data_IF_141267256824
#
_entry.id   IF_141267256824
#
_cell.length_a   1.000
_cell.length_b   1.000
_cell.length_c   1.000
_cell.angle_alpha   90.00
_cell.angle_beta   90.00
_cell.angle_gamma   90.00
#
_symmetry.space_group_name_H-M   'P 1'
#
loop_
_entity.id
_entity.type
_entity.pdbx_description
1 polymer ?
#
# COMPACT_ATOMS: atom_id res chain seq x y z
N UNK A 1 2.34 -27.47 -4.63
CA UNK A 1 2.84 -26.27 -3.44
C UNK A 1 2.00 -25.35 -3.96
N UNK A 2 1.73 -24.30 -5.05
CA UNK A 2 0.89 -22.90 -5.08
C UNK A 2 -0.53 -23.69 -5.42
N UNK A 3 -1.09 -24.70 -5.64
CA UNK A 3 -2.50 -24.74 -6.19
C UNK A 3 -2.69 -25.47 -4.49
N UNK A 4 -2.18 -25.81 -4.01
CA UNK A 4 -2.58 -26.88 -2.49
C UNK A 4 -2.96 -25.63 -1.53
N UNK A 5 -1.86 -24.42 -1.63
CA UNK A 5 -2.18 -23.27 -0.84
C UNK A 5 -3.64 -22.17 -1.20
N UNK A 6 -4.06 -22.11 -3.06
CA UNK A 6 -4.79 -21.54 -3.79
C UNK A 6 -6.31 -21.83 -2.89
N UNK A 7 -5.90 -23.54 -2.35
CA UNK A 7 -7.27 -24.42 -2.31
C UNK A 7 -7.36 -24.50 -0.90
N UNK A 8 -6.67 -24.25 -0.02
CA UNK A 8 -6.10 -24.20 1.15
C UNK A 8 -7.06 -22.77 2.14
N UNK A 9 -8.11 -22.96 1.64
CA UNK A 9 -9.67 -21.90 1.86
C UNK A 9 -9.85 -21.79 3.65
N UNK A 10 -9.45 -20.71 4.51
CA UNK A 10 -9.98 -20.89 5.56
C UNK A 10 -11.38 -20.93 5.33
N UNK A 11 -12.21 -21.26 6.55
CA UNK A 11 -14.34 -21.19 7.11
C UNK A 11 -13.67 -19.51 7.41
N UNK A 12 -14.71 -19.29 6.35
CA UNK A 12 -14.83 -17.36 6.37
C UNK A 12 -16.73 -17.59 6.86
N UNK A 13 -17.19 -16.80 7.73
CA UNK A 13 -18.53 -16.14 7.98
C UNK A 13 -19.13 -16.21 6.44
N UNK A 14 -20.37 -16.89 5.84
CA UNK A 14 -20.88 -16.06 4.55
C UNK A 14 -21.37 -14.60 5.15
N UNK A 15 -21.77 -13.93 5.78
CA UNK A 15 -21.40 -12.75 6.12
C UNK A 15 -20.85 -12.04 5.67
N UNK A 16 -19.60 -12.05 6.46
CA UNK A 16 -18.30 -11.31 6.17
C UNK A 16 -17.62 -11.47 4.61
N UNK A 17 -17.58 -12.73 4.24
CA UNK A 17 -17.39 -12.45 2.81
C UNK A 17 -18.36 -11.88 1.92
N UNK A 18 -19.73 -12.12 1.98
CA UNK A 18 -20.63 -11.24 1.50
C UNK A 18 -20.06 -9.79 1.73
N UNK A 19 -20.07 -9.15 3.12
CA UNK A 19 -20.29 -7.43 3.15
C UNK A 19 -18.73 -7.48 2.49
N UNK A 20 -17.85 -8.14 2.97
CA UNK A 20 -16.35 -7.67 1.64
C UNK A 20 -16.43 -7.57 0.81
N UNK A 21 -16.95 -8.26 -0.18
CA UNK A 21 -17.44 -8.76 -1.24
C UNK A 21 -18.44 -7.02 -2.36
N UNK A 22 -19.60 -6.84 -0.83
CA UNK A 22 -20.15 -5.28 -1.02
C UNK A 22 -19.34 -4.42 -1.30
N UNK A 23 -18.87 -4.24 -0.09
CA UNK A 23 -17.95 -3.22 0.54
C UNK A 23 -16.70 -2.59 -0.52
N UNK A 24 -16.24 -3.50 -0.54
CA UNK A 24 -14.94 -3.02 -1.13
C UNK A 24 -14.79 -3.15 -2.82
N UNK A 25 -15.58 -4.46 -3.34
CA UNK A 25 -15.27 -4.75 -4.66
C UNK A 25 -16.95 -3.77 -5.27
N UNK A 26 -17.96 -3.44 -4.86
CA UNK A 26 -19.44 -3.19 -5.70
C UNK A 26 -19.42 -2.31 -5.21
N UNK A 27 -19.54 -1.45 -3.85
CA UNK A 27 -19.87 -0.31 -3.67
C UNK A 27 -18.46 0.68 -3.87
N UNK A 28 -17.24 0.12 -3.93
CA UNK A 28 -15.92 0.93 -3.58
C UNK A 28 -16.17 1.76 -2.15
N UNK A 29 -16.60 1.71 -1.22
CA UNK A 29 -16.94 2.36 -0.11
C UNK A 29 -15.51 3.46 0.66
N UNK A 30 -14.38 2.94 0.44
CA UNK A 30 -13.55 3.43 0.98
C UNK A 30 -12.97 4.54 0.20
N UNK A 31 -12.54 4.57 -0.69
CA UNK A 31 -12.19 5.34 -1.96
C UNK A 31 -13.40 6.53 -2.11
N UNK A 32 -14.42 5.42 -2.30
CA UNK A 32 -15.28 7.11 -2.12
C UNK A 32 -15.82 8.31 -0.37
N UNK A 33 -14.88 7.33 0.44
CA UNK A 33 -15.34 8.12 1.96
C UNK A 33 -16.83 7.80 2.34
N UNK A 34 -17.39 6.54 1.70
CA UNK A 34 -18.89 6.36 2.25
C UNK A 34 -18.84 4.90 3.27
N UNK A 35 -17.58 4.32 3.62
CA UNK A 35 -16.72 3.37 4.37
C UNK A 35 -17.19 3.43 5.80
N UNK A 36 -17.77 2.44 6.23
CA UNK A 36 -18.48 2.29 7.97
C UNK A 36 -18.28 1.39 8.79
N UNK A 37 -17.92 1.14 9.97
CA UNK A 37 -17.45 0.25 10.80
C UNK A 37 -18.01 0.74 11.97
N UNK A 38 -19.00 -0.66 12.61
CA UNK A 38 -19.92 -0.07 14.23
C UNK A 38 -20.74 1.00 13.68
N UNK A 39 -21.85 1.72 12.55
CA UNK A 39 -21.95 3.40 13.07
C UNK A 39 -21.00 4.55 12.44
N UNK A 40 -19.71 3.86 12.53
CA UNK A 40 -18.60 4.72 12.45
C UNK A 40 -18.31 5.20 11.36
N UNK A 41 -18.20 5.93 10.42
CA UNK A 41 -17.34 6.62 9.44
C UNK A 41 -16.08 6.20 9.84
N UNK A 42 -15.15 5.52 8.63
CA UNK A 42 -14.02 5.34 8.50
C UNK A 42 -13.23 6.60 7.52
N UNK A 43 -12.65 7.26 8.12
CA UNK A 43 -12.37 8.63 7.95
C UNK A 43 -10.64 8.50 7.45
N UNK A 44 -10.07 8.50 6.34
CA UNK A 44 -8.92 8.15 5.58
C UNK A 44 -7.94 9.47 6.10
N UNK A 45 -9.09 11.02 5.93
CA UNK A 45 -7.78 12.52 6.20
C UNK A 45 -7.71 12.83 7.41
N UNK A 46 -7.61 11.71 8.58
CA UNK A 46 -7.39 11.17 9.87
C UNK A 46 -5.81 10.79 9.70
N UNK A 47 -5.52 10.74 9.10
CA UNK A 47 -4.37 9.39 8.64
C UNK A 47 -3.33 10.94 8.00
N UNK A 48 -2.71 11.55 9.35
CA UNK A 48 -1.38 12.71 9.05
C UNK A 48 -0.25 12.47 9.98
N UNK A 49 -0.21 11.28 10.22
CA UNK A 49 1.37 10.47 11.05
C UNK A 49 1.71 9.52 10.64
N UNK A 50 0.91 8.83 10.18
CA UNK A 50 2.18 7.16 9.60
C UNK A 50 2.36 7.41 8.55
N UNK A 51 3.64 7.70 8.09
CA UNK A 51 4.16 7.06 6.72
C UNK A 51 3.66 6.20 5.86
N UNK A 52 3.28 6.29 4.68
CA UNK A 52 2.85 5.32 3.52
C UNK A 52 3.88 4.90 2.33
N UNK A 53 4.36 3.62 2.46
CA UNK A 53 5.10 3.09 1.64
C UNK A 53 4.16 2.41 0.51
N UNK A 54 3.54 2.45 -0.59
CA UNK A 54 2.70 1.25 -1.62
C UNK A 54 3.71 0.64 -2.21
N UNK A 55 3.85 -0.36 -2.29
CA UNK A 55 4.72 -1.43 -3.17
C UNK A 55 3.87 -2.38 -4.03
N UNK A 56 4.05 -2.33 -5.45
CA UNK A 56 3.17 -2.77 -6.48
C UNK A 56 4.04 -3.67 -7.22
N UNK A 57 3.96 -4.87 -7.52
CA UNK A 57 4.61 -5.54 -8.99
C UNK A 57 4.24 -5.43 -9.89
N UNK A 58 5.24 -5.99 -11.15
CA UNK A 58 4.72 -5.27 -12.76
C UNK A 58 3.74 -6.29 -13.02
N UNK A 59 4.27 -7.51 -12.56
CA UNK A 59 3.62 -8.70 -13.28
C UNK A 59 2.07 -9.27 -11.86
N UNK A 60 1.82 -8.37 -10.96
CA UNK A 60 1.13 -9.03 -10.61
C UNK A 60 -0.64 -8.88 -11.27
N UNK A 61 -0.94 -9.89 -11.07
CA UNK A 61 -2.49 -10.14 -12.05
C UNK A 61 -3.79 -10.36 -10.54
N UNK A 62 -3.27 -10.08 -9.46
CA UNK A 62 -4.32 -10.23 -8.68
C UNK A 62 -4.07 -9.25 -8.10
N UNK A 63 -3.34 -8.07 -7.88
CA UNK A 63 -3.28 -6.84 -7.50
C UNK A 63 -2.97 -6.08 -8.62
N UNK A 64 -3.51 -5.79 -9.61
CA UNK A 64 -3.05 -4.59 -10.71
C UNK A 64 -2.46 -3.31 -10.22
N UNK A 65 -1.46 -2.86 -11.47
CA UNK A 65 -0.87 -1.64 -11.11
C UNK A 65 -1.52 -0.34 -10.89
N UNK A 66 -1.31 0.57 -10.07
CA UNK A 66 -2.38 1.12 -9.67
C UNK A 66 -3.38 1.03 -8.59
N UNK A 67 -3.36 -0.48 -7.82
CA UNK A 67 -4.83 -0.56 -6.87
C UNK A 67 -4.08 -0.13 -5.46
N UNK A 68 -2.76 -0.46 -5.29
CA UNK A 68 -2.17 -0.59 -4.04
C UNK A 68 -1.92 1.07 -3.82
N UNK A 69 -1.52 1.85 -5.00
CA UNK A 69 -0.71 3.18 -5.12
C UNK A 69 -1.84 3.84 -4.84
N UNK A 70 -3.49 3.85 -5.03
CA UNK A 70 -4.88 4.68 -4.33
C UNK A 70 -4.73 4.81 -3.02
N UNK A 71 -3.81 4.02 -2.16
CA UNK A 71 -3.55 4.69 -0.82
C UNK A 71 -3.14 5.65 -0.32
N UNK A 72 -2.19 6.00 -1.87
CA UNK A 72 -1.56 7.75 -1.20
C UNK A 72 -2.49 8.56 -1.60
N UNK A 73 -3.64 8.72 -2.46
CA UNK A 73 -4.35 9.00 -2.93
C UNK A 73 -5.68 9.85 -2.55
N UNK A 74 -6.43 8.91 -1.23
CA UNK A 74 -7.70 9.20 -0.24
C UNK A 74 -6.76 8.97 0.61
N UNK A 75 -5.49 9.80 1.30
CA UNK A 75 -4.64 9.94 2.72
C UNK A 75 -4.68 11.34 2.37
N UNK A 76 -5.63 12.46 1.62
CA UNK A 76 -4.82 13.43 1.78
C UNK A 76 -4.45 14.49 2.61
N UNK A 77 -4.64 14.74 3.50
CA UNK A 77 -4.09 15.39 4.82
C UNK A 77 -2.38 14.39 4.98
N UNK A 78 -2.02 13.39 4.44
CA UNK A 78 -0.55 12.90 5.27
C UNK A 78 0.29 14.11 3.89
N UNK A 79 1.70 14.46 4.30
CA UNK A 79 2.40 15.08 4.16
C UNK A 79 3.39 14.05 3.07
N UNK A 80 3.61 15.28 2.07
CA UNK A 80 3.78 13.89 0.70
C UNK A 80 5.36 13.63 0.59
N UNK A 81 5.91 14.04 1.87
CA UNK A 81 7.56 13.99 2.44
C UNK A 81 7.69 12.37 3.24
N UNK A 82 5.96 11.72 3.67
CA UNK A 82 5.67 10.86 4.25
C UNK A 82 5.26 10.05 3.43
N UNK A 83 4.91 9.78 2.03
CA UNK A 83 4.65 9.23 1.15
C UNK A 83 5.19 8.69 0.19
N UNK A 84 5.19 7.72 0.13
CA UNK A 84 5.80 6.56 -1.06
C UNK A 84 5.48 5.17 -1.69
N UNK A 85 6.31 5.54 -3.17
CA UNK A 85 5.62 4.35 -4.28
C UNK A 85 6.85 3.94 -4.30
N UNK A 86 7.15 2.47 -5.21
CA UNK A 86 7.39 1.26 -5.74
C UNK A 86 6.74 0.38 -6.17
N UNK A 87 7.00 0.57 -7.70
CA UNK A 87 6.33 -0.12 -8.79
C UNK A 87 7.84 -1.36 -8.68
N UNK A 88 7.92 -2.78 -8.50
CA UNK A 88 9.21 -3.56 -8.58
C UNK A 88 8.60 -4.25 -10.15
N UNK A 89 9.59 -4.27 -10.85
CA UNK A 89 10.24 -4.66 -12.23
C UNK A 89 9.83 -6.67 -12.33
N UNK A 90 9.22 -6.96 -13.33
CA UNK A 90 9.54 -8.29 -12.97
C UNK A 90 9.04 -9.40 -11.96
N UNK A 91 8.17 -8.80 -11.24
CA UNK A 91 7.46 -10.14 -10.40
C UNK A 91 6.30 -10.14 -10.08
N UNK A 92 5.79 -11.14 -10.13
CA UNK A 92 4.44 -11.28 -9.47
C UNK A 92 3.58 -10.83 -8.45
N UNK A 93 2.73 -11.65 -8.02
CA UNK A 93 1.82 -11.08 -6.59
C UNK A 93 2.88 -11.81 -5.06
N UNK A 94 3.34 -12.64 -5.22
CA UNK A 94 4.21 -13.53 -4.06
C UNK A 94 5.49 -12.66 -4.05
N UNK A 95 6.05 -12.49 -5.59
CA UNK A 95 7.40 -11.81 -5.54
C UNK A 95 7.81 -10.34 -4.77
N UNK A 96 6.65 -9.52 -4.84
CA UNK A 96 6.90 -8.43 -3.41
C UNK A 96 6.88 -8.59 -2.88
N UNK A 97 6.81 -9.97 -1.63
CA UNK A 97 6.82 -10.17 -0.27
C UNK A 97 8.20 -11.48 -0.25
N UNK A 98 8.64 -11.84 -0.92
CA UNK A 98 9.24 -13.01 -1.50
C UNK A 98 10.27 -13.26 -2.39
N UNK A 99 11.53 -13.90 -2.22
CA UNK A 99 11.98 -14.53 -3.17
C UNK A 99 13.68 -13.77 -3.10
N UNK A 100 14.26 -13.57 -4.59
CA UNK A 100 15.66 -12.88 -4.96
C UNK A 100 15.32 -11.53 -4.73
N UNK A 101 14.09 -11.53 -5.76
CA UNK A 101 14.15 -9.42 -5.77
C UNK A 101 13.82 -9.26 -4.54
N UNK A 102 13.01 -9.44 -3.86
CA UNK A 102 12.37 -8.63 -2.75
C UNK A 102 13.78 -8.38 -1.79
N UNK A 103 14.21 -9.77 -1.88
CA UNK A 103 15.52 -9.55 -0.79
C UNK A 103 16.74 -8.74 -0.94
N UNK A 104 16.67 -8.56 -2.48
CA UNK A 104 17.94 -7.70 -2.67
C UNK A 104 17.61 -6.32 -3.58
N UNK A 105 15.90 -5.91 -3.45
CA UNK A 105 16.16 -4.57 -4.08
C UNK A 105 14.71 -4.27 -3.16
N UNK A 106 13.45 -4.74 -3.17
CA UNK A 106 12.53 -4.17 -2.31
C UNK A 106 12.80 -4.36 -0.61
N UNK A 107 13.38 -5.02 0.20
CA UNK A 107 13.37 -5.35 1.45
C UNK A 107 14.72 -4.22 2.03
N UNK A 108 15.60 -3.41 1.17
CA UNK A 108 16.18 -2.54 1.24
C UNK A 108 15.33 -1.22 1.68
N UNK A 109 14.72 -1.05 0.57
CA UNK A 109 13.86 0.21 0.48
C UNK A 109 13.15 0.61 1.65
N UNK A 110 12.28 -0.75 1.79
CA UNK A 110 11.37 -0.51 3.14
C UNK A 110 12.05 -0.90 4.41
N UNK A 111 12.93 -1.13 4.29
CA UNK A 111 14.33 -1.15 5.14
C UNK A 111 14.39 0.63 5.82
N UNK A 112 14.93 1.24 4.42
CA UNK A 112 15.68 2.44 4.41
C UNK A 112 13.94 3.81 4.66
N UNK A 113 13.35 3.30 4.13
CA UNK A 113 11.69 3.90 4.13
C UNK A 113 11.47 4.40 5.74
N UNK A 114 11.22 3.03 6.81
CA UNK A 114 10.81 3.02 8.02
C UNK A 114 12.33 3.70 9.11
N UNK A 115 13.44 3.36 8.64
CA UNK A 115 14.50 4.92 9.06
C UNK A 115 14.51 5.96 9.26
N UNK A 116 14.42 6.15 7.41
CA UNK A 116 13.95 7.89 7.57
C UNK A 116 12.59 8.02 8.46
N UNK A 117 11.70 7.31 8.96
CA UNK A 117 10.03 7.88 9.58
C UNK A 117 10.32 7.22 10.83
N UNK A 118 11.07 6.33 11.14
CA UNK A 118 11.73 6.18 12.61
C UNK A 118 11.53 7.23 13.52
N UNK A 119 10.58 7.74 14.31
CA UNK A 119 11.65 9.10 15.04
C UNK A 119 12.00 8.51 16.42
N UNK A 120 12.56 7.35 17.07
CA UNK A 120 13.03 7.35 18.10
C UNK A 120 14.76 6.96 17.20
N UNK A 121 14.62 5.79 16.01
CA UNK A 121 15.89 6.41 15.32
C UNK A 121 16.71 7.66 14.58
N UNK A 122 16.13 8.72 14.68
CA UNK A 122 15.92 10.00 14.39
C UNK A 122 16.56 10.77 15.61
N UNK A 123 16.11 10.28 16.71
CA UNK A 123 17.18 11.17 17.57
C UNK A 123 18.27 10.88 17.79
N UNK A 124 18.70 9.64 17.30
CA UNK A 124 19.70 8.76 17.60
C UNK A 124 20.91 8.65 16.67
N UNK A 125 20.70 9.09 15.46
CA UNK A 125 21.21 9.43 14.13
C UNK A 125 21.56 10.88 13.44
N UNK A 126 22.02 12.01 14.32
CA UNK A 126 22.08 13.13 13.27
C UNK A 126 23.53 12.46 12.11
N UNK A 127 22.63 11.74 11.36
CA UNK A 127 23.80 11.72 10.19
C UNK A 127 23.07 11.26 8.61
N UNK A 128 22.78 12.04 7.67
CA UNK A 128 23.17 11.89 6.47
C UNK A 128 22.26 10.77 5.68
N UNK A 129 21.51 10.31 5.62
CA UNK A 129 20.98 9.44 4.87
C UNK A 129 20.81 9.83 3.06
N UNK A 130 21.76 9.24 2.31
CA UNK A 130 21.48 9.81 1.02
C UNK A 130 20.17 9.56 0.48
N UNK A 131 19.78 10.45 -0.25
CA UNK A 131 18.51 10.17 -0.77
C UNK A 131 18.49 9.84 -2.60
N UNK A 132 19.10 8.86 -2.99
CA UNK A 132 19.04 8.10 -4.23
C UNK A 132 17.91 6.87 -3.98
N UNK A 133 16.85 7.21 -4.90
CA UNK A 133 16.40 5.78 -5.46
C UNK A 133 14.95 5.50 -4.84
N UNK A 134 14.72 6.90 -4.12
CA UNK A 134 13.04 6.78 -3.64
C UNK A 134 12.00 7.81 -4.54
N UNK A 135 11.36 7.23 -5.60
CA UNK A 135 11.14 8.03 -6.29
C UNK A 135 9.19 9.07 -5.19
N UNK A 136 9.67 10.01 -4.76
CA UNK A 136 8.66 10.49 -4.39
C UNK A 136 7.33 10.72 -5.21
N UNK A 137 6.25 10.28 -5.44
CA UNK A 137 5.06 10.30 -6.06
C UNK A 137 4.77 11.77 -6.17
N UNK A 138 5.13 12.61 -7.01
CA UNK A 138 4.62 14.07 -7.35
C UNK A 138 2.73 13.24 -8.19
N UNK A 139 1.87 14.22 -7.14
CA UNK A 139 0.44 13.79 -7.57
C UNK A 139 0.62 14.42 -9.45
N UNK A 140 0.24 13.76 -10.10
CA UNK A 140 -0.30 14.12 -11.44
C UNK A 140 -1.96 14.11 -11.74
N UNK A 141 -1.85 15.72 -11.57
CA UNK A 141 -3.56 15.67 -11.98
C UNK A 141 -3.96 15.95 -13.31
N UNK A 142 -4.74 14.30 -13.07
CA UNK A 142 -4.97 13.97 -14.53
C UNK A 142 -6.64 13.51 -14.50
N UNK A 143 -7.79 14.47 -14.88
CA UNK A 143 -8.85 14.22 -14.82
C UNK A 143 -9.11 12.84 -15.53
N UNK A 144 -10.27 12.32 -15.12
CA UNK A 144 -10.63 10.82 -15.42
C UNK A 144 -11.85 11.25 -15.37
N UNK A 145 -12.51 11.78 -16.13
CA UNK A 145 -14.25 12.16 -16.31
C UNK A 145 -14.07 11.27 -17.89
N UNK A 146 -14.59 10.11 -18.07
CA UNK A 146 -15.41 9.48 -19.52
C UNK A 146 -15.71 8.19 -19.04
#
# INVERSE_FOLDING_TARGET
>A
AFYEEYRAVMDLPAEFYLQTVKTVFQDHALPKGEMVHRQHPVNTDKITETALFCIEGELDDISGIGQTRVALDITPNLPDSMKAYHLQKGVGHYGVFSGRKFRREIAPKVKAFIREHDRDLGAARGSRLVRSDISLASPKSGNCLG
#
